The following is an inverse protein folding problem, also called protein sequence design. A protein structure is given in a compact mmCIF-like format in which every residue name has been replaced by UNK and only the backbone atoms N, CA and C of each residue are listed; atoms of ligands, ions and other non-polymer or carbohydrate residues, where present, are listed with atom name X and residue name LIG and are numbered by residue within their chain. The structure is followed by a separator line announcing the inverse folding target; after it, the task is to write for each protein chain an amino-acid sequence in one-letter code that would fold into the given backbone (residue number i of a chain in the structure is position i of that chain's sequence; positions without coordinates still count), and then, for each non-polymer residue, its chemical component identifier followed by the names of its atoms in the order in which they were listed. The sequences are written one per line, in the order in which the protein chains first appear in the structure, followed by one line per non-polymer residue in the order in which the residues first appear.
data_IF_983981342537
#
_entry.id   IF_983981342537
#
_cell.length_a   1.000
_cell.length_b   1.000
_cell.length_c   1.000
_cell.angle_alpha   90.00
_cell.angle_beta   90.00
_cell.angle_gamma   90.00
#
_symmetry.space_group_name_H-M   'P 1'
#
loop_
_entity.id
_entity.type
_entity.pdbx_description
1 polymer ?
#
# COMPACT_ATOMS: atom_id res chain seq x y z
N UNK A 1 22.25 37.38 62.66
CA UNK A 1 21.26 38.14 61.82
C UNK A 1 21.03 37.57 60.32
N UNK A 2 19.68 36.63 60.27
CA UNK A 2 19.47 35.66 59.20
C UNK A 2 19.19 36.46 57.87
N UNK A 3 19.54 35.79 57.05
CA UNK A 3 18.79 35.69 55.31
C UNK A 3 18.74 34.73 54.54
N UNK A 4 18.10 33.91 54.54
CA UNK A 4 17.19 32.81 54.07
C UNK A 4 17.04 32.98 52.67
N UNK A 5 17.33 31.74 52.22
CA UNK A 5 16.95 31.45 50.77
C UNK A 5 16.95 32.10 49.41
N UNK A 6 16.84 31.72 48.20
CA UNK A 6 16.39 30.47 47.50
C UNK A 6 17.55 29.83 46.36
N UNK A 7 17.27 28.69 46.38
CA UNK A 7 17.54 27.77 45.17
C UNK A 7 16.37 27.97 44.25
N UNK A 8 16.66 28.66 43.01
CA UNK A 8 16.05 28.52 41.73
C UNK A 8 16.37 27.68 40.79
N UNK A 9 15.79 26.45 40.60
CA UNK A 9 15.98 25.24 39.63
C UNK A 9 15.38 26.27 38.44
N UNK A 10 15.84 26.05 37.26
CA UNK A 10 15.48 26.65 36.12
C UNK A 10 15.96 25.34 35.56
N UNK A 11 14.76 24.07 35.72
CA UNK A 11 14.53 23.82 34.47
C UNK A 11 14.47 24.35 33.40
N UNK A 12 15.10 23.97 32.80
CA UNK A 12 15.12 25.13 31.16
C UNK A 12 13.99 23.76 29.71
N UNK A 13 12.90 24.29 30.59
CA UNK A 13 11.53 23.88 29.61
C UNK A 13 12.11 23.43 27.91
N UNK A 14 12.34 22.05 27.67
CA UNK A 14 12.67 22.10 26.39
C UNK A 14 11.75 21.76 25.92
N UNK A 15 10.74 23.25 25.07
CA UNK A 15 9.70 23.05 24.26
C UNK A 15 9.88 21.73 23.28
N UNK A 16 9.55 20.68 23.83
CA UNK A 16 9.87 19.52 22.42
C UNK A 16 8.44 20.36 21.30
N UNK A 17 8.89 20.93 20.38
CA UNK A 17 8.02 21.10 19.70
C UNK A 17 7.45 20.09 18.62
N UNK A 18 6.49 19.54 19.21
CA UNK A 18 5.91 18.49 18.27
C UNK A 18 5.52 19.08 17.09
N UNK A 19 6.71 19.11 15.76
CA UNK A 19 6.60 19.20 14.10
C UNK A 19 6.03 17.29 14.45
N UNK A 20 4.55 17.03 14.63
CA UNK A 20 4.15 16.46 14.02
C UNK A 20 3.44 17.10 12.87
N UNK A 21 4.23 16.99 11.99
CA UNK A 21 3.64 17.35 10.68
C UNK A 21 2.66 15.95 10.48
N UNK A 22 1.61 16.11 10.73
CA UNK A 22 0.60 15.24 10.00
C UNK A 22 0.39 15.48 8.74
N UNK A 23 1.76 14.89 7.94
CA UNK A 23 1.32 14.76 6.50
C UNK A 23 -0.16 14.18 6.15
N UNK A 24 -0.55 14.66 5.97
CA UNK A 24 -1.87 13.92 5.33
C UNK A 24 -1.25 12.23 4.35
N UNK A 25 -1.26 11.37 5.03
CA UNK A 25 -0.74 10.57 4.22
C UNK A 25 -1.46 10.08 3.02
N UNK A 26 -1.17 10.58 1.72
CA UNK A 26 -2.32 10.84 0.44
C UNK A 26 -1.61 9.15 0.28
N UNK A 27 -3.14 8.50 0.15
CA UNK A 27 -3.34 7.08 -0.05
C UNK A 27 -2.98 6.60 -1.86
N UNK A 28 -2.43 6.62 -2.62
CA UNK A 28 -2.73 6.29 -4.16
C UNK A 28 -3.09 5.01 -3.90
N UNK A 29 -3.79 5.04 -5.34
CA UNK A 29 -5.08 4.01 -5.77
C UNK A 29 -4.82 4.15 -7.19
N UNK A 30 -4.82 2.79 -7.59
CA UNK A 30 -4.48 2.56 -8.91
C UNK A 30 -5.21 1.03 -9.37
N UNK A 31 -5.37 1.14 -10.57
CA UNK A 31 -6.17 -0.31 -11.29
C UNK A 31 -5.37 -0.64 -12.27
N UNK A 32 -4.96 -2.19 -12.11
CA UNK A 32 -3.87 -2.68 -12.59
C UNK A 32 -4.54 -4.21 -13.56
N UNK A 33 -4.32 -4.17 -14.68
CA UNK A 33 -4.14 -5.59 -15.54
C UNK A 33 -3.25 -6.31 -16.02
N UNK A 34 -3.05 -7.65 -16.12
CA UNK A 34 -1.82 -8.23 -15.80
C UNK A 34 -2.26 -9.30 -16.85
N UNK A 35 -1.39 -9.56 -18.49
CA UNK A 35 -1.51 -9.88 -19.48
C UNK A 35 -0.12 -11.51 -18.90
N UNK A 36 -0.48 -12.53 -20.21
CA UNK A 36 0.39 -13.81 -19.93
C UNK A 36 -0.06 -14.91 -19.27
N UNK A 37 1.15 -15.60 -19.16
CA UNK A 37 0.19 -16.87 -18.13
C UNK A 37 0.54 -16.99 -16.97
N UNK A 38 -1.13 -16.13 -16.30
CA UNK A 38 -1.70 -15.77 -14.92
C UNK A 38 -2.52 -16.16 -14.55
N UNK A 39 -3.49 -17.19 -15.14
CA UNK A 39 -4.59 -17.78 -14.79
C UNK A 39 -4.38 -19.30 -14.50
N UNK A 40 -4.69 -19.95 -13.40
CA UNK A 40 -4.13 -21.84 -13.43
C UNK A 40 -3.19 -21.69 -12.30
N UNK A 41 -2.57 -20.78 -12.02
CA UNK A 41 -1.15 -20.89 -11.50
C UNK A 41 -1.00 -20.23 -10.10
N UNK A 42 -2.10 -19.82 -9.67
CA UNK A 42 -2.52 -19.50 -8.19
C UNK A 42 -1.87 -17.76 -8.10
N UNK A 43 -1.91 -16.92 -8.98
CA UNK A 43 -1.40 -15.81 -9.12
C UNK A 43 -2.38 -14.71 -8.34
N UNK A 44 -3.75 -14.64 -8.33
CA UNK A 44 -4.54 -14.07 -7.28
C UNK A 44 -4.16 -14.82 -5.87
N UNK A 45 -3.62 -16.07 -5.51
CA UNK A 45 -3.12 -16.34 -4.00
C UNK A 45 -2.16 -15.36 -3.50
N UNK A 46 -0.73 -15.50 -4.94
CA UNK A 46 0.02 -14.73 -4.40
C UNK A 46 -0.10 -12.95 -4.43
N UNK A 47 -0.64 -12.58 -5.33
CA UNK A 47 -1.15 -10.99 -5.40
C UNK A 47 -1.84 -10.48 -3.81
N UNK A 48 -2.47 -11.59 -3.22
CA UNK A 48 -3.02 -11.28 -2.25
C UNK A 48 -1.71 -11.05 -1.03
N UNK A 49 -1.31 -12.48 -1.28
CA UNK A 49 -0.25 -12.46 0.06
C UNK A 49 0.86 -11.39 -0.12
N UNK A 50 1.23 -10.76 -1.33
CA UNK A 50 2.62 -9.87 -1.33
C UNK A 50 1.34 -8.19 -0.80
N UNK A 51 -0.30 -8.40 -1.09
CA UNK A 51 -0.80 -7.07 -1.06
C UNK A 51 -0.44 -7.16 0.42
N UNK A 52 -0.98 -8.23 1.48
CA UNK A 52 -0.79 -8.37 2.74
C UNK A 52 0.22 -7.73 3.53
N UNK A 53 1.59 -8.32 2.99
CA UNK A 53 2.89 -7.94 3.38
C UNK A 53 3.38 -6.51 3.15
N UNK A 54 2.60 -5.81 2.06
CA UNK A 54 2.84 -4.19 1.87
C UNK A 54 1.85 -3.55 2.85
N UNK A 55 0.62 -4.11 3.38
CA UNK A 55 -0.08 -3.48 4.28
C UNK A 55 -1.51 -2.87 2.93
N UNK A 56 -1.02 -3.28 1.65
CA UNK A 56 -1.60 -2.39 0.59
C UNK A 56 -3.40 -3.10 0.93
N UNK A 57 -4.72 -2.65 0.68
CA UNK A 57 -5.67 -2.94 0.26
C UNK A 57 -6.41 -2.93 -0.85
N UNK A 58 -7.34 -3.61 -1.54
CA UNK A 58 -7.90 -3.63 -2.93
C UNK A 58 -8.30 -5.07 -2.99
N UNK A 59 -8.40 -4.96 -4.20
CA UNK A 59 -8.81 -6.25 -4.90
C UNK A 59 -8.15 -7.62 -5.84
N UNK A 60 -8.22 -8.14 -6.04
CA UNK A 60 -8.26 -8.73 -7.93
C UNK A 60 -8.86 -10.03 -8.16
N UNK A 61 -9.27 -10.06 -9.46
CA UNK A 61 -10.12 -11.41 -10.23
C UNK A 61 -9.96 -11.70 -11.44
N UNK A 62 -10.22 -13.04 -11.54
CA UNK A 62 -9.59 -13.44 -13.50
C UNK A 62 -10.59 -12.60 -14.11
N UNK A 63 -9.99 -12.28 -15.25
CA UNK A 63 -11.18 -12.02 -16.05
C UNK A 63 -11.75 -13.31 -17.43
N UNK A 64 -12.57 -12.69 -18.50
CA UNK A 64 -12.82 -13.87 -19.35
C UNK A 64 -11.77 -14.22 -20.42
N UNK A 65 -10.97 -12.89 -20.71
CA UNK A 65 -9.68 -12.75 -21.22
C UNK A 65 -9.00 -13.03 -20.99
N UNK A 66 -8.61 -14.33 -20.30
CA UNK A 66 -7.32 -14.99 -19.36
C UNK A 66 -6.63 -13.78 -18.74
N UNK A 67 -6.70 -12.95 -18.54
CA UNK A 67 -5.54 -11.95 -17.52
C UNK A 67 -6.69 -11.78 -16.23
N UNK A 68 -5.80 -11.23 -15.44
CA UNK A 68 -5.98 -10.98 -13.95
C UNK A 68 -5.86 -9.49 -13.84
N UNK A 69 -6.96 -8.63 -13.16
CA UNK A 69 -7.21 -7.65 -12.95
C UNK A 69 -7.81 -7.25 -11.54
N UNK A 70 -7.19 -5.82 -11.18
CA UNK A 70 -7.48 -5.52 -9.81
C UNK A 70 -7.36 -4.03 -9.25
N UNK A 71 -7.49 -3.70 -8.19
CA UNK A 71 -7.00 -2.05 -7.32
C UNK A 71 -6.40 -2.70 -6.89
N UNK A 72 -5.21 -1.89 -6.32
CA UNK A 72 -4.51 -1.99 -5.14
C UNK A 72 -4.60 -0.50 -4.85
N UNK A 73 -4.72 -0.16 -2.99
CA UNK A 73 -4.92 0.79 -2.29
C UNK A 73 -3.77 1.41 -1.51
N UNK A 74 -2.95 2.03 -0.89
CA UNK A 74 -2.21 1.89 0.01
C UNK A 74 -1.08 3.25 -0.26
N UNK A 75 0.12 3.71 0.64
CA UNK A 75 0.75 4.74 1.00
C UNK A 75 1.88 4.51 -0.57
N UNK A 76 2.09 5.68 -1.38
CA UNK A 76 2.57 5.44 -2.77
C UNK A 76 3.50 4.89 -2.82
N UNK A 77 4.52 4.75 -1.75
CA UNK A 77 5.76 3.65 -1.99
C UNK A 77 5.65 2.26 -1.97
N UNK A 78 4.24 1.94 -1.30
CA UNK A 78 3.98 -0.06 -1.06
C UNK A 78 3.57 -0.06 -2.65
N UNK A 79 2.70 1.25 -2.90
CA UNK A 79 1.75 0.81 -4.04
C UNK A 79 3.07 0.80 -5.03
N UNK A 80 4.06 1.60 -5.48
CA UNK A 80 4.78 1.27 -6.25
C UNK A 80 5.54 -0.18 -6.45
N UNK A 81 6.33 -0.67 -5.29
CA UNK A 81 6.31 -1.44 -4.71
C UNK A 81 5.71 -2.69 -5.45
N UNK A 82 4.60 -2.44 -5.27
CA UNK A 82 3.48 -3.76 -5.80
C UNK A 82 3.21 -4.05 -7.14
N UNK A 83 2.98 -2.06 -7.76
CA UNK A 83 2.86 -2.24 -9.67
C UNK A 83 4.38 -3.28 -10.00
N UNK A 84 5.65 -3.22 -9.42
CA UNK A 84 7.15 -3.42 -9.86
C UNK A 84 6.87 -4.86 -9.52
N UNK A 85 6.21 -5.58 -8.46
CA UNK A 85 6.14 -6.96 -8.20
C UNK A 85 5.49 -7.47 -8.94
N UNK A 86 4.01 -6.68 -9.50
CA UNK A 86 3.44 -7.13 -10.69
C UNK A 86 3.54 -7.01 -12.07
N UNK A 87 4.74 -6.11 -11.69
CA UNK A 87 5.45 -6.48 -13.59
C UNK A 87 6.65 -7.14 -13.85
N UNK A 88 7.13 -7.86 -12.58
CA UNK A 88 8.49 -8.55 -12.83
C UNK A 88 8.20 -10.09 -12.44
N UNK A 89 7.48 -10.04 -10.88
CA UNK A 89 7.38 -11.42 -10.44
C UNK A 89 6.33 -12.40 -10.27
N UNK A 90 4.81 -11.53 -9.78
CA UNK A 90 4.00 -12.42 -9.85
C UNK A 90 4.14 -13.84 -9.17
N UNK A 91 3.18 -14.74 -9.50
CA UNK A 91 3.65 -16.53 -8.93
C UNK A 91 4.79 -17.13 -9.19
N UNK A 92 4.76 -18.18 -9.01
CA UNK A 92 6.54 -19.02 -9.36
C UNK A 92 6.20 -19.90 -10.40
N UNK A 93 5.02 -19.98 -10.51
CA UNK A 93 4.35 -20.39 -12.13
C UNK A 93 3.88 -19.72 -13.07
N UNK A 94 4.01 -18.40 -12.86
CA UNK A 94 3.33 -17.33 -13.69
C UNK A 94 4.36 -16.47 -15.08
N UNK A 95 3.91 -16.42 -16.51
CA UNK A 95 5.02 -15.39 -16.86
C UNK A 95 4.37 -14.52 -17.63
N UNK A 96 4.46 -13.26 -17.19
CA UNK A 96 4.15 -11.55 -16.77
C UNK A 96 4.36 -11.32 -18.38
N UNK A 97 3.81 -10.92 -18.97
CA UNK A 97 3.81 -10.89 -20.61
C UNK A 97 3.55 -8.98 -20.34
N UNK A 98 2.46 -8.25 -20.16
CA UNK A 98 2.25 -7.09 -20.05
C UNK A 98 2.01 -6.64 -18.81
N UNK A 99 2.24 -5.94 -17.87
CA UNK A 99 1.37 -5.13 -16.51
C UNK A 99 0.69 -3.76 -17.34
N UNK A 100 -0.56 -3.91 -17.60
CA UNK A 100 -1.17 -1.71 -17.13
C UNK A 100 -1.33 -1.07 -16.09
N UNK A 101 -1.14 -0.41 -15.86
CA UNK A 101 -1.84 0.53 -14.59
C UNK A 101 -2.30 1.61 -14.94
N UNK A 102 -3.20 1.94 -14.47
CA UNK A 102 -5.22 2.87 -15.22
C UNK A 102 -5.34 3.56 -14.07
N UNK A 103 -6.60 4.74 -14.05
CA UNK A 103 -6.75 5.38 -12.67
C UNK A 103 -5.68 5.81 -12.32
N UNK A 104 -4.84 6.10 -11.81
CA UNK A 104 -3.60 6.53 -10.93
C UNK A 104 -4.46 7.63 -10.19
N UNK A 105 -4.55 7.92 -9.06
CA UNK A 105 -5.06 8.81 -8.16
C UNK A 105 -5.06 8.56 -6.59
N UNK A 106 -4.41 10.04 -6.03
CA UNK A 106 -4.10 10.22 -4.97
C UNK A 106 -5.70 10.17 -4.02
N UNK A 107 -5.95 9.63 -2.91
CA UNK A 107 -7.43 9.61 -2.12
C UNK A 107 -7.24 9.92 -0.83
N UNK A 108 -8.38 10.30 -0.31
CA UNK A 108 -8.20 10.61 1.27
C UNK A 108 -8.62 10.01 2.36
N UNK A 109 -8.84 8.83 1.57
CA UNK A 109 -10.05 7.73 2.52
C UNK A 109 -9.81 6.30 1.28
N UNK A 110 -9.71 5.08 2.43
CA UNK A 110 -9.67 3.55 1.69
C UNK A 110 -10.90 3.63 1.42
N UNK A 111 -11.35 3.13 0.28
CA UNK A 111 -12.32 2.49 0.26
C UNK A 111 -12.33 1.12 0.09
N UNK A 112 -11.44 0.60 0.98
CA UNK A 112 -11.35 -1.37 0.97
C UNK A 112 -10.83 -0.98 2.35
N UNK A 113 -11.53 -2.83 3.27
CA UNK A 113 -11.01 -2.39 4.57
C UNK A 113 -9.73 -3.44 4.31
N UNK A 114 -9.42 -4.41 3.73
CA UNK A 114 -8.68 -5.58 3.39
C UNK A 114 -8.16 -5.66 1.83
N UNK A 115 -6.94 -6.75 1.39
CA UNK A 115 -7.23 -7.20 -0.01
C UNK A 115 -7.87 -8.25 -0.26
N UNK A 116 -8.84 -8.60 -1.02
CA UNK A 116 -9.58 -9.72 -1.17
C UNK A 116 -9.27 -10.26 -2.57
N UNK A 117 -9.59 -11.99 -3.25
CA UNK A 117 -9.88 -12.43 -4.04
C UNK A 117 -11.09 -12.66 -4.47
N UNK A 118 -11.85 -11.88 -5.61
CA UNK A 118 -13.39 -12.03 -5.80
C UNK A 118 -13.54 -12.76 -6.44
N UNK A 119 -14.46 -13.28 -6.82
CA UNK A 119 -15.12 -14.45 -8.02
C UNK A 119 -14.80 -13.78 -9.18
N UNK A 120 -14.49 -14.89 -10.21
CA UNK A 120 -13.89 -14.84 -11.51
C UNK A 120 -15.68 -14.93 -12.29
N UNK A 121 -15.69 -13.93 -13.14
CA UNK A 121 -16.59 -14.16 -14.38
C UNK A 121 -16.63 -15.38 -14.87
#
# INVERSE_FOLDING_TARGET
MFRLLILTTIVTSFKYRTVTTVAAMSIKSVDFEIFGRVQGVFFRKYTKKQADKLGLRGWCMNTSKGTVQGQIQGPSDNVESMMQWLRTTGSPSSQIDKAEFKNEKEVSEYSFNDFSIRKDY
#
